data_IF_899867708728
#
_entry.id   IF_899867708728
#
_cell.length_a   1.000
_cell.length_b   1.000
_cell.length_c   1.000
_cell.angle_alpha   90.00
_cell.angle_beta   90.00
_cell.angle_gamma   90.00
#
_symmetry.space_group_name_H-M   'P 1'
#
loop_
_entity.id
_entity.type
_entity.pdbx_description
1 polymer ?
#
# COMPACT_ATOMS: atom_id res chain seq x y z
N UNK A 1 -6.90 -0.68 -21.34
CA UNK A 1 -6.68 -0.99 -19.50
C UNK A 1 -5.67 -1.83 -19.47
N UNK A 2 -5.75 -2.13 -17.81
CA UNK A 2 -5.05 -2.48 -17.65
C UNK A 2 -6.05 -4.31 -16.95
N UNK A 3 -5.48 -5.55 -18.19
CA UNK A 3 -6.41 -6.60 -17.58
C UNK A 3 -5.86 -6.98 -15.99
N UNK A 4 -6.36 -7.09 -14.92
CA UNK A 4 -6.11 -7.05 -12.94
C UNK A 4 -6.25 -8.70 -13.06
N UNK A 5 -6.63 -9.33 -14.11
CA UNK A 5 -6.36 -10.90 -14.09
C UNK A 5 -4.93 -11.23 -14.26
N UNK A 6 -4.66 -10.02 -15.18
CA UNK A 6 -3.47 -11.25 -16.03
C UNK A 6 -1.75 -10.54 -14.74
N UNK A 7 -2.32 -9.52 -13.76
CA UNK A 7 -1.38 -9.38 -12.44
C UNK A 7 -1.16 -10.04 -11.45
N UNK A 8 -0.17 -10.61 -11.44
CA UNK A 8 0.19 -12.00 -10.02
C UNK A 8 0.85 -11.83 -8.82
N UNK A 9 1.22 -10.27 -8.86
CA UNK A 9 1.33 -9.42 -7.30
C UNK A 9 1.73 -8.17 -8.01
N UNK A 10 1.82 -7.10 -6.62
CA UNK A 10 2.10 -5.50 -6.84
C UNK A 10 2.86 -5.38 -5.81
N UNK A 11 3.86 -4.87 -6.30
CA UNK A 11 5.22 -4.15 -5.22
C UNK A 11 5.20 -2.84 -4.85
N UNK A 12 4.97 -1.95 -4.19
CA UNK A 12 4.16 -0.51 -3.86
C UNK A 12 4.99 0.10 -3.13
N UNK A 13 5.66 1.29 -3.60
CA UNK A 13 6.38 2.01 -2.80
C UNK A 13 5.23 2.61 -1.78
N UNK A 14 5.64 3.80 -0.79
CA UNK A 14 5.05 4.02 0.23
C UNK A 14 4.65 5.62 0.09
N UNK A 15 6.06 6.34 0.36
CA UNK A 15 6.11 7.64 0.04
C UNK A 15 5.77 8.12 -1.23
N UNK A 16 4.39 8.94 -1.48
CA UNK A 16 4.04 9.70 -2.48
C UNK A 16 2.94 8.69 -3.72
N UNK A 17 2.81 7.70 -2.95
CA UNK A 17 1.83 6.54 -3.44
C UNK A 17 0.72 6.08 -2.50
N UNK A 18 1.27 5.79 -1.02
CA UNK A 18 -0.10 5.41 -0.09
C UNK A 18 -0.14 7.08 0.93
N UNK A 19 0.90 8.01 1.12
CA UNK A 19 0.33 9.09 1.48
C UNK A 19 1.22 9.79 0.99
N UNK A 20 1.12 11.15 1.32
CA UNK A 20 2.09 12.39 1.30
C UNK A 20 1.99 12.98 2.32
N UNK A 21 3.29 13.12 2.92
CA UNK A 21 4.10 13.85 4.30
C UNK A 21 3.08 12.88 4.95
N UNK A 22 2.30 14.00 5.96
CA UNK A 22 1.50 13.34 7.06
C UNK A 22 0.20 12.68 6.72
N UNK A 23 -0.48 13.35 5.44
CA UNK A 23 -2.18 12.33 4.84
C UNK A 23 -1.75 11.34 4.25
N UNK A 24 -2.92 10.59 4.45
CA UNK A 24 -3.20 9.16 3.38
C UNK A 24 -3.60 10.19 1.90
N UNK A 25 -3.00 9.62 0.86
CA UNK A 25 -3.62 9.72 -0.58
C UNK A 25 -5.01 9.63 -0.67
N UNK A 26 -6.16 9.88 -1.50
CA UNK A 26 -7.56 9.54 -1.81
C UNK A 26 -7.45 8.16 -2.39
N UNK A 27 -8.47 7.47 -1.58
CA UNK A 27 -8.71 5.77 -2.42
C UNK A 27 -8.12 5.03 -1.88
N UNK A 28 -7.12 4.98 -1.15
CA UNK A 28 -5.48 4.18 -0.94
C UNK A 28 -6.68 3.06 0.15
N UNK A 29 -7.26 2.99 0.92
CA UNK A 29 -7.67 2.03 1.17
C UNK A 29 -9.01 1.25 0.93
N UNK A 30 -9.44 1.86 -0.32
CA UNK A 30 -10.16 0.92 -1.33
C UNK A 30 -9.49 0.62 -1.99
N UNK A 31 -8.29 1.09 -2.32
CA UNK A 31 -7.57 0.50 -3.05
C UNK A 31 -6.68 -0.67 -3.18
N UNK A 32 -6.31 -0.90 -1.40
CA UNK A 32 -5.73 -1.82 -0.82
C UNK A 32 -6.81 -3.33 -0.48
N UNK A 33 -8.50 -2.89 -0.75
CA UNK A 33 -9.21 -3.84 -0.51
C UNK A 33 -9.92 -4.01 -1.72
N UNK A 34 -9.77 -3.77 -2.79
CA UNK A 34 -9.97 -4.22 -4.50
C UNK A 34 -8.66 -5.29 -4.54
N UNK A 35 -7.90 -4.91 -4.20
CA UNK A 35 -6.32 -5.89 -4.42
C UNK A 35 -6.59 -7.08 -3.52
N UNK A 36 -7.23 -7.64 -2.29
CA UNK A 36 -7.48 -8.10 -1.45
C UNK A 36 -9.10 -8.68 -1.96
N UNK A 37 -9.77 -8.17 -2.65
CA UNK A 37 -11.32 -8.71 -3.10
C UNK A 37 -10.75 -9.39 -4.63
N UNK A 38 -9.64 -9.11 -5.05
CA UNK A 38 -9.02 -9.64 -6.38
C UNK A 38 -7.93 -10.84 -6.44
N UNK A 39 -7.90 -11.41 -5.18
CA UNK A 39 -6.98 -12.05 -4.60
C UNK A 39 -5.72 -11.53 -5.11
N UNK A 40 -5.02 -10.23 -5.37
CA UNK A 40 -3.70 -10.27 -6.02
C UNK A 40 -2.87 -9.72 -4.82
N UNK A 41 -1.79 -10.61 -4.50
CA UNK A 41 -0.48 -10.07 -3.42
C UNK A 41 0.07 -9.26 -3.79
N UNK A 42 0.04 -8.14 -2.72
CA UNK A 42 1.00 -7.24 -2.75
C UNK A 42 1.97 -6.82 -1.37
N UNK A 43 3.28 -6.22 -1.94
CA UNK A 43 4.18 -6.49 -1.01
C UNK A 43 4.74 -5.05 -1.07
N UNK A 44 4.64 -3.79 0.33
CA UNK A 44 5.42 -2.51 0.44
C UNK A 44 6.90 -2.90 0.19
N UNK A 45 7.49 -1.88 -0.82
CA UNK A 45 8.74 -1.97 -0.91
C UNK A 45 9.50 -0.58 -0.85
N UNK A 46 10.01 0.13 -0.02
CA UNK A 46 10.60 1.51 -0.04
C UNK A 46 11.90 1.77 0.48
N UNK A 47 12.82 2.62 -0.14
CA UNK A 47 14.01 3.08 0.08
C UNK A 47 14.06 3.63 1.20
N UNK A 48 13.36 4.05 2.03
CA UNK A 48 13.30 5.23 3.05
C UNK A 48 13.46 4.58 3.55
N UNK A 49 15.27 4.70 4.73
CA UNK A 49 15.39 3.90 5.94
C UNK A 49 15.11 4.67 7.28
N UNK A 50 14.43 5.82 7.47
CA UNK A 50 14.36 6.48 8.42
C UNK A 50 13.08 5.61 9.74
N UNK A 51 12.14 4.42 9.21
CA UNK A 51 11.84 3.69 9.96
C UNK A 51 12.01 2.65 10.02
N UNK A 52 11.49 1.76 11.14
CA UNK A 52 11.52 0.47 11.30
C UNK A 52 10.59 -0.21 10.05
N UNK A 53 10.23 -1.28 10.23
CA UNK A 53 9.52 -2.25 9.42
C UNK A 53 7.82 -1.94 10.82
N UNK A 54 7.91 -2.06 11.89
CA UNK A 54 6.90 -1.91 12.86
C UNK A 54 6.44 -0.49 12.82
N UNK A 55 7.34 0.32 12.96
CA UNK A 55 6.72 1.27 12.79
C UNK A 55 5.79 2.42 11.33
N UNK A 56 6.48 1.64 10.17
CA UNK A 56 5.92 1.66 8.53
C UNK A 56 4.24 0.55 9.00
N UNK A 57 4.29 -0.48 9.69
CA UNK A 57 3.09 -1.26 9.77
C UNK A 57 2.06 -0.21 10.67
N UNK A 58 2.40 -0.04 12.16
CA UNK A 58 1.33 1.59 12.52
C UNK A 58 1.07 2.05 11.81
N UNK A 59 1.72 2.77 11.07
CA UNK A 59 1.03 3.99 9.95
C UNK A 59 0.64 3.39 8.61
N UNK A 60 0.63 2.46 8.53
CA UNK A 60 -0.70 2.08 7.68
C UNK A 60 -1.64 1.92 8.18
N UNK A 61 -1.68 0.68 9.57
CA UNK A 61 -2.97 0.56 10.14
C UNK A 61 -3.35 2.06 10.33
N UNK A 62 -2.95 3.19 10.72
CA UNK A 62 -3.64 4.55 11.27
C UNK A 62 -3.95 4.83 9.71
N UNK A 63 -3.67 4.06 8.57
CA UNK A 63 -4.18 4.91 7.63
C UNK A 63 -5.90 3.98 7.18
N UNK A 64 -5.90 3.10 7.71
CA UNK A 64 -6.98 1.71 7.64
C UNK A 64 -6.58 1.51 6.73
N UNK A 65 -5.41 0.78 6.51
CA UNK A 65 -4.26 -0.46 5.87
C UNK A 65 -4.26 -1.44 6.38
N UNK A 66 -4.84 -2.70 6.37
CA UNK A 66 -4.19 -3.70 6.82
C UNK A 66 -3.40 -4.41 6.76
N UNK A 67 -2.05 -4.94 6.58
CA UNK A 67 -0.78 -5.14 6.37
C UNK A 67 -0.11 -6.26 7.16
#
# INVERSE_FOLDING_TARGET
MLDWHSIRACALDLDGVVWREDEKLPAVPEFFAFLRAQGIPYAFITNNSTRTPTQYLARLEAFGIAA
#
